data_IF_595447941270
#
_entry.id   IF_595447941270
#
_cell.length_a   1.000
_cell.length_b   1.000
_cell.length_c   1.000
_cell.angle_alpha   90.00
_cell.angle_beta   90.00
_cell.angle_gamma   90.00
#
_symmetry.space_group_name_H-M   'P 1'
#
loop_
_entity.id
_entity.type
_entity.pdbx_description
1 polymer ?
#
# COMPACT_ATOMS: atom_id res chain seq x y z
N UNK A 1 -17.30 55.31 -16.51
CA UNK A 1 -17.77 54.45 -15.63
C UNK A 1 -18.88 53.48 -15.44
N UNK A 2 -19.33 53.67 -16.13
CA UNK A 2 -21.18 52.90 -16.97
C UNK A 2 -20.92 52.13 -17.42
N UNK A 3 -19.86 51.53 -18.72
CA UNK A 3 -19.14 50.54 -19.48
C UNK A 3 -18.60 49.54 -18.42
N UNK A 4 -17.66 50.20 -16.73
CA UNK A 4 -16.97 49.29 -16.05
C UNK A 4 -17.79 48.87 -14.95
N UNK A 5 -19.29 48.95 -14.59
CA UNK A 5 -19.93 48.46 -14.02
C UNK A 5 -20.80 47.34 -14.89
N UNK A 6 -20.99 47.67 -15.90
CA UNK A 6 -21.87 46.50 -16.88
C UNK A 6 -20.91 45.66 -16.88
N UNK A 7 -19.35 45.76 -17.26
CA UNK A 7 -18.07 44.57 -17.43
C UNK A 7 -18.18 44.11 -16.47
N UNK A 8 -18.80 44.62 -15.01
CA UNK A 8 -18.91 43.99 -13.85
C UNK A 8 -20.22 43.12 -13.79
N UNK A 9 -20.86 43.99 -14.04
CA UNK A 9 -22.63 42.58 -13.78
C UNK A 9 -22.65 41.58 -14.73
N UNK A 10 -21.92 41.63 -16.31
CA UNK A 10 -22.09 40.94 -17.19
C UNK A 10 -21.26 39.51 -16.54
N UNK A 11 -19.75 40.14 -15.93
CA UNK A 11 -18.59 38.61 -15.86
C UNK A 11 -20.00 38.02 -14.65
N UNK A 12 -20.22 38.94 -13.31
CA UNK A 12 -20.85 38.10 -12.71
C UNK A 12 -22.64 37.28 -12.84
N UNK A 13 -23.01 37.48 -13.71
CA UNK A 13 -23.74 36.77 -14.52
C UNK A 13 -23.68 35.32 -15.44
N UNK A 14 -22.03 35.57 -15.90
CA UNK A 14 -22.08 34.36 -16.64
C UNK A 14 -21.48 33.85 -15.71
N UNK A 15 -20.68 34.14 -14.41
CA UNK A 15 -20.56 32.89 -13.26
C UNK A 15 -21.06 32.29 -12.47
N UNK A 16 -22.58 33.09 -11.86
CA UNK A 16 -23.52 32.65 -11.77
C UNK A 16 -24.21 31.37 -12.30
N UNK A 17 -24.47 32.30 -13.92
CA UNK A 17 -25.13 31.09 -15.16
C UNK A 17 -24.12 29.45 -15.07
N UNK A 18 -23.28 29.53 -15.31
CA UNK A 18 -22.11 28.79 -15.16
C UNK A 18 -21.65 28.05 -13.96
N UNK A 19 -22.26 28.45 -12.44
CA UNK A 19 -22.17 27.88 -11.65
C UNK A 19 -23.84 27.14 -10.84
N UNK A 20 -24.85 27.93 -11.54
CA UNK A 20 -25.86 27.11 -11.83
C UNK A 20 -26.58 25.67 -12.23
N UNK A 21 -26.15 26.34 -13.94
CA UNK A 21 -26.51 25.50 -14.74
C UNK A 21 -25.36 24.17 -14.91
N UNK A 22 -24.28 24.69 -14.42
CA UNK A 22 -22.78 23.63 -15.13
C UNK A 22 -22.03 22.78 -13.60
N UNK A 23 -22.29 23.74 -12.38
CA UNK A 23 -21.31 23.15 -11.55
C UNK A 23 -21.86 22.24 -10.32
N UNK A 24 -23.24 22.85 -10.36
CA UNK A 24 -24.33 22.32 -9.12
C UNK A 24 -24.55 20.91 -9.91
N UNK A 25 -25.08 20.42 -10.98
CA UNK A 25 -25.90 18.93 -11.05
C UNK A 25 -24.35 18.38 -11.47
N UNK A 26 -23.20 18.60 -11.58
CA UNK A 26 -22.44 17.60 -11.80
C UNK A 26 -21.54 17.46 -10.24
N UNK A 27 -21.96 18.20 -9.33
CA UNK A 27 -21.45 18.49 -7.40
C UNK A 27 -22.46 17.30 -7.29
N UNK A 28 -23.77 17.15 -7.58
CA UNK A 28 -25.05 16.36 -7.64
C UNK A 28 -24.63 14.81 -7.89
N UNK A 29 -24.10 14.86 -9.30
CA UNK A 29 -23.77 13.60 -9.63
C UNK A 29 -22.76 12.70 -8.88
N UNK A 30 -21.56 13.47 -8.94
CA UNK A 30 -20.42 12.97 -7.85
C UNK A 30 -20.93 12.54 -6.18
N UNK A 31 -21.63 13.56 -5.63
CA UNK A 31 -22.39 13.13 -4.39
C UNK A 31 -23.24 12.18 -4.09
N UNK A 32 -24.08 11.51 -5.53
CA UNK A 32 -24.66 10.73 -5.57
C UNK A 32 -24.31 9.32 -6.01
N UNK A 33 -22.81 9.21 -7.23
CA UNK A 33 -22.21 8.37 -7.32
C UNK A 33 -21.58 7.74 -6.29
N UNK A 34 -20.78 8.41 -5.19
CA UNK A 34 -20.47 8.04 -3.63
C UNK A 34 -21.44 7.92 -2.60
N UNK A 35 -22.97 8.34 -2.75
CA UNK A 35 -23.69 6.98 -2.12
C UNK A 35 -24.47 6.42 -2.71
N UNK A 36 -23.78 5.65 -3.87
CA UNK A 36 -23.89 4.25 -4.19
C UNK A 36 -22.97 3.51 -4.26
N UNK A 37 -21.69 4.19 -4.30
CA UNK A 37 -20.45 2.96 -3.46
C UNK A 37 -20.37 2.66 -2.27
N UNK A 38 -21.45 3.89 -1.37
CA UNK A 38 -21.37 3.35 0.15
C UNK A 38 -22.78 2.85 0.54
N UNK A 39 -23.67 2.30 -0.56
CA UNK A 39 -24.74 1.61 0.12
C UNK A 39 -24.41 0.07 0.09
N UNK A 40 -24.92 -0.84 1.13
CA UNK A 40 -24.45 -1.72 1.13
C UNK A 40 -25.12 -2.62 0.26
N UNK A 41 -24.50 -3.35 -0.19
CA UNK A 41 -25.08 -4.33 -1.64
C UNK A 41 -26.12 -5.59 -0.97
N UNK A 42 -27.52 -5.00 -1.39
CA UNK A 42 -28.34 -6.27 -0.70
C UNK A 42 -27.91 -7.41 -1.15
N UNK A 43 -28.15 -8.76 -0.48
CA UNK A 43 -27.67 -9.70 -1.12
C UNK A 43 -28.67 -10.48 -2.11
N UNK A 44 -28.08 -10.94 -3.16
CA UNK A 44 -28.65 -12.11 -4.73
C UNK A 44 -28.73 -13.33 -3.92
N UNK A 45 -29.75 -13.94 -4.10
CA UNK A 45 -30.05 -14.91 -3.88
C UNK A 45 -29.25 -16.20 -4.36
N UNK A 46 -28.39 -16.59 -4.42
CA UNK A 46 -27.50 -17.54 -5.72
C UNK A 46 -26.36 -18.18 -4.60
N UNK A 47 -26.69 -19.58 -4.28
CA UNK A 47 -26.14 -20.79 -3.78
C UNK A 47 -24.77 -20.56 -2.44
N UNK A 48 -25.00 -20.81 -1.78
CA UNK A 48 -24.02 -20.69 -0.68
C UNK A 48 -23.31 -22.26 -1.03
N UNK A 49 -22.00 -21.71 -0.72
CA UNK A 49 -20.68 -23.12 -0.88
C UNK A 49 -20.13 -22.74 0.86
N UNK A 50 -19.99 -24.03 1.59
CA UNK A 50 -20.05 -24.32 2.54
C UNK A 50 -18.93 -24.10 2.98
N UNK A 51 -18.23 -22.95 3.42
CA UNK A 51 -16.42 -22.59 4.06
C UNK A 51 -15.97 -21.20 4.05
N UNK A 52 -16.37 -20.09 3.70
CA UNK A 52 -15.99 -18.70 3.50
C UNK A 52 -16.65 -18.02 4.41
N UNK A 53 -16.10 -17.86 5.82
CA UNK A 53 -16.39 -17.05 6.82
C UNK A 53 -16.00 -15.32 5.98
N UNK A 54 -16.76 -15.10 4.77
CA UNK A 54 -16.52 -13.77 4.13
C UNK A 54 -16.47 -12.75 5.09
N UNK A 55 -15.48 -11.90 6.37
CA UNK A 55 -15.61 -10.82 6.69
C UNK A 55 -15.91 -9.55 5.66
N UNK A 56 -16.94 -8.79 5.76
CA UNK A 56 -18.33 -8.17 4.57
C UNK A 56 -17.50 -6.88 5.45
N UNK A 57 -16.91 -6.22 6.07
CA UNK A 57 -15.98 -5.12 6.55
C UNK A 57 -14.65 -4.96 6.54
N UNK A 58 -13.97 -3.69 6.66
CA UNK A 58 -12.64 -3.15 6.36
C UNK A 58 -11.95 -4.29 7.80
N UNK A 59 -10.76 -4.53 7.84
CA UNK A 59 -10.56 -5.37 8.92
C UNK A 59 -10.01 -4.01 9.86
N UNK A 60 -9.44 -4.56 11.00
CA UNK A 60 -8.92 -3.04 11.97
C UNK A 60 -7.38 -3.23 11.32
N UNK A 61 -6.61 -2.33 11.48
CA UNK A 61 -4.77 -2.46 11.69
C UNK A 61 -4.71 -3.90 12.56
N UNK A 62 -5.23 -3.73 13.55
CA UNK A 62 -4.60 -4.69 14.90
C UNK A 62 -5.11 -6.15 14.80
N UNK A 63 -5.87 -6.30 13.97
CA UNK A 63 -6.55 -7.54 13.97
C UNK A 63 -5.96 -8.35 12.32
N UNK A 64 -5.58 -7.24 11.76
CA UNK A 64 -4.15 -7.51 10.43
C UNK A 64 -3.18 -7.93 11.39
N UNK A 65 -2.56 -6.78 11.86
CA UNK A 65 -1.31 -7.72 12.31
C UNK A 65 -0.82 -8.28 13.14
N UNK A 66 -2.14 -8.64 14.12
CA UNK A 66 -1.98 -9.65 14.55
C UNK A 66 -2.43 -11.19 13.90
N UNK A 67 -2.91 -10.86 12.61
CA UNK A 67 -2.80 -12.19 11.65
C UNK A 67 -1.94 -13.25 11.59
N UNK A 68 -1.00 -12.58 11.49
CA UNK A 68 0.21 -13.10 10.74
C UNK A 68 1.46 -12.83 11.32
N UNK A 69 2.47 -14.28 11.17
CA UNK A 69 3.80 -13.90 11.95
C UNK A 69 4.47 -12.54 11.88
N UNK A 70 5.31 -12.04 12.13
CA UNK A 70 6.31 -10.66 12.00
C UNK A 70 6.98 -10.39 12.17
N UNK A 71 7.92 -10.62 11.60
CA UNK A 71 9.68 -9.47 12.24
C UNK A 71 9.53 -8.15 12.42
N UNK A 72 9.83 -7.82 13.58
CA UNK A 72 9.71 -6.35 14.14
C UNK A 72 10.86 -5.38 13.91
N UNK A 73 10.49 -3.99 13.08
CA UNK A 73 11.18 -3.28 13.01
C UNK A 73 11.43 -2.19 14.00
N UNK A 74 12.99 -1.93 14.46
CA UNK A 74 12.83 -0.83 16.02
C UNK A 74 14.17 0.08 15.57
N UNK A 75 14.00 1.45 15.40
CA UNK A 75 14.83 2.24 14.98
C UNK A 75 15.14 3.37 15.97
N UNK A 76 15.85 4.82 15.63
CA UNK A 76 15.43 5.77 16.18
C UNK A 76 14.26 6.53 15.45
N UNK A 77 14.29 6.23 14.46
CA UNK A 77 13.68 6.91 13.16
C UNK A 77 12.13 6.48 12.73
N UNK A 78 12.13 5.15 12.51
CA UNK A 78 10.79 4.13 12.44
C UNK A 78 10.71 3.19 13.07
N UNK A 79 9.29 2.75 13.28
CA UNK A 79 9.19 1.51 14.03
C UNK A 79 8.03 0.73 13.32
N UNK A 80 7.61 -0.54 13.09
CA UNK A 80 6.77 -1.32 12.92
C UNK A 80 7.17 -3.42 12.28
N UNK A 81 6.74 -3.37 11.31
CA UNK A 81 6.63 -4.72 11.29
C UNK A 81 6.85 -5.18 9.67
N UNK A 82 8.02 -6.58 9.35
CA UNK A 82 8.02 -6.69 8.42
C UNK A 82 6.96 -7.97 8.11
N UNK A 83 5.99 -8.47 7.57
CA UNK A 83 4.90 -9.79 7.17
C UNK A 83 5.46 -10.48 6.71
N UNK A 84 5.69 -11.81 7.74
CA UNK A 84 6.53 -13.30 7.05
C UNK A 84 5.61 -13.59 6.28
N UNK A 85 4.29 -13.57 6.33
CA UNK A 85 3.69 -14.15 5.49
C UNK A 85 3.34 -13.36 4.01
N UNK A 86 3.86 -13.75 2.99
CA UNK A 86 4.30 -12.71 1.56
C UNK A 86 5.78 -12.34 1.81
N UNK A 87 5.88 -11.75 3.35
CA UNK A 87 7.52 -10.88 3.02
C UNK A 87 7.14 -10.10 2.68
N UNK A 88 5.93 -8.87 2.36
CA UNK A 88 5.78 -7.55 2.74
C UNK A 88 6.38 -6.81 3.71
N UNK A 89 6.61 -5.34 3.49
CA UNK A 89 6.25 -4.16 4.54
C UNK A 89 5.13 -3.61 4.40
N UNK A 90 4.37 -3.59 5.42
CA UNK A 90 3.16 -3.81 5.25
C UNK A 90 2.54 -3.03 6.89
N UNK A 91 4.32 -2.43 7.58
CA UNK A 91 3.41 -1.84 8.94
C UNK A 91 4.46 -1.25 9.14
N UNK A 92 4.79 0.18 9.17
CA UNK A 92 5.75 1.58 9.54
C UNK A 92 5.06 2.94 9.68
N UNK A 93 5.46 2.87 11.19
CA UNK A 93 5.34 4.47 11.72
C UNK A 93 6.84 5.29 11.69
N UNK A 94 6.60 6.52 11.53
CA UNK A 94 7.69 7.26 11.22
C UNK A 94 7.61 7.98 12.20
N UNK A 95 8.75 8.14 13.22
CA UNK A 95 8.46 8.24 14.42
C UNK A 95 9.21 9.95 14.72
N UNK A 96 9.73 10.78 14.08
CA UNK A 96 9.96 12.02 13.53
C UNK A 96 8.67 12.63 12.95
N UNK A 97 7.87 11.81 12.63
CA UNK A 97 6.42 13.27 11.79
C UNK A 97 5.44 12.38 12.47
N UNK A 98 4.62 13.46 12.78
CA UNK A 98 3.40 13.49 13.33
C UNK A 98 2.43 13.94 12.02
N UNK A 99 1.01 13.48 12.68
CA UNK A 99 -0.29 13.70 11.48
C UNK A 99 -0.82 15.49 11.65
N UNK A 100 -0.37 15.53 12.86
CA UNK A 100 -0.65 17.19 12.65
C UNK A 100 0.19 18.23 13.49
N UNK A 101 0.52 19.44 13.56
CA UNK A 101 1.57 20.59 13.98
C UNK A 101 1.67 20.39 15.67
N UNK A 102 0.37 20.00 15.97
CA UNK A 102 0.53 19.61 17.69
C UNK A 102 1.32 18.98 18.09
N UNK A 103 2.35 18.97 18.75
CA UNK A 103 3.42 17.94 19.53
C UNK A 103 2.68 16.89 20.02
N UNK A 104 1.39 16.96 20.37
CA UNK A 104 0.50 15.94 21.34
C UNK A 104 0.03 14.69 20.00
N UNK A 105 0.08 15.17 18.49
CA UNK A 105 -0.54 14.21 17.72
C UNK A 105 0.20 12.85 17.40
N UNK A 106 -0.42 12.47 16.74
CA UNK A 106 0.13 10.61 16.49
C UNK A 106 1.42 10.44 15.61
N UNK A 107 2.20 9.73 15.88
CA UNK A 107 3.06 9.58 14.52
C UNK A 107 2.38 9.08 13.35
N UNK A 108 2.76 9.58 12.28
CA UNK A 108 2.27 9.38 10.89
C UNK A 108 2.58 7.53 10.95
N UNK A 109 1.63 6.92 10.54
CA UNK A 109 1.64 5.68 9.72
C UNK A 109 1.53 5.73 8.46
N UNK A 110 2.88 5.74 7.78
CA UNK A 110 3.05 5.22 6.69
C UNK A 110 2.53 4.27 6.04
N UNK A 111 2.95 2.84 6.59
CA UNK A 111 2.86 1.72 5.57
C UNK A 111 1.20 0.95 6.93
N UNK A 112 0.88 0.67 6.23
CA UNK A 112 -0.61 -0.52 6.44
C UNK A 112 -0.79 -1.46 5.81
N UNK A 113 -1.18 -2.65 6.33
CA UNK A 113 -1.69 -3.96 6.46
C UNK A 113 -2.24 -4.32 4.59
N UNK A 114 -2.37 -4.91 3.89
CA UNK A 114 -3.77 -4.86 2.48
C UNK A 114 -5.26 -5.09 3.47
N UNK A 115 -6.19 -4.60 3.32
CA UNK A 115 -7.60 -4.93 3.74
C UNK A 115 -7.80 -4.02 4.72
N UNK A 116 -7.30 -2.91 4.96
CA UNK A 116 -7.64 -2.12 5.99
C UNK A 116 -7.64 -0.73 5.88
N UNK A 117 -8.34 0.38 6.44
CA UNK A 117 -8.35 0.96 5.98
C UNK A 117 -7.40 2.02 5.72
N UNK A 118 -6.91 2.49 3.99
CA UNK A 118 -5.26 3.59 3.89
C UNK A 118 -4.15 2.36 3.82
N UNK A 119 -4.71 1.33 3.33
CA UNK A 119 -3.77 0.40 3.34
C UNK A 119 -2.84 1.11 2.35
N UNK A 120 -1.23 0.63 2.50
CA UNK A 120 -0.03 1.16 1.78
C UNK A 120 0.97 0.41 1.97
N UNK A 121 1.54 -0.74 1.14
CA UNK A 121 2.19 -1.59 1.65
C UNK A 121 3.38 -1.75 0.31
N UNK A 122 4.77 -2.25 0.68
CA UNK A 122 5.73 -2.42 -0.41
C UNK A 122 5.76 -4.53 -0.70
N UNK A 123 6.10 -4.86 -1.76
CA UNK A 123 5.95 -5.83 -1.93
C UNK A 123 7.10 -6.21 -2.98
N UNK A 124 7.78 -7.33 -2.74
CA UNK A 124 8.94 -7.57 -3.83
C UNK A 124 8.66 -9.46 -4.11
N UNK A 125 9.12 -9.50 -5.10
CA UNK A 125 8.81 -10.92 -5.84
C UNK A 125 9.52 -10.95 -7.53
N UNK A 126 9.06 -12.43 -7.06
CA UNK A 126 9.76 -12.90 -8.72
C UNK A 126 8.02 -13.44 -9.32
N UNK A 127 8.51 -13.45 -11.12
CA UNK A 127 7.84 -14.03 -11.53
C UNK A 127 8.30 -15.02 -12.79
N UNK A 128 7.82 -15.93 -13.08
CA UNK A 128 8.63 -16.81 -13.91
C UNK A 128 8.95 -16.31 -15.44
N UNK A 129 10.05 -16.39 -16.16
CA UNK A 129 9.69 -15.92 -17.56
C UNK A 129 9.34 -17.19 -18.86
N UNK A 130 8.57 -16.87 -19.18
CA UNK A 130 8.29 -18.14 -20.44
C UNK A 130 8.22 -19.03 -20.46
N UNK A 131 8.12 -20.30 -20.26
CA UNK A 131 8.63 -21.80 -19.98
C UNK A 131 8.81 -22.10 -19.04
N UNK A 132 9.29 -21.40 -18.07
CA UNK A 132 9.81 -21.79 -16.35
C UNK A 132 8.34 -22.21 -15.45
N UNK A 133 8.71 -23.32 -15.56
CA UNK A 133 7.54 -23.96 -14.34
C UNK A 133 8.20 -24.13 -13.23
N UNK A 134 8.34 -23.70 -11.73
CA UNK A 134 8.91 -23.37 -11.16
C UNK A 134 7.47 -22.52 -9.64
N UNK A 135 8.28 -23.93 -8.86
CA UNK A 135 7.16 -22.80 -7.40
C UNK A 135 7.74 -21.52 -6.77
N UNK A 136 7.12 -20.48 -6.74
CA UNK A 136 7.88 -19.34 -6.44
C UNK A 136 7.18 -18.91 -5.15
N UNK A 137 7.60 -18.43 -4.29
CA UNK A 137 6.96 -17.29 -3.21
C UNK A 137 6.01 -16.56 -3.51
N UNK A 138 4.90 -16.93 -3.40
CA UNK A 138 3.31 -15.57 -3.12
C UNK A 138 3.19 -15.07 -1.71
N UNK A 139 1.97 -14.60 -1.68
CA UNK A 139 1.37 -13.60 -0.98
C UNK A 139 1.03 -14.99 0.83
N UNK A 140 1.25 -15.86 0.43
CA UNK A 140 0.62 -16.80 1.00
C UNK A 140 1.76 -17.42 1.88
N UNK A 141 3.16 -17.32 1.42
CA UNK A 141 4.23 -18.00 1.72
C UNK A 141 4.88 -17.64 2.95
N UNK A 142 4.97 -18.65 3.86
CA UNK A 142 5.58 -18.05 5.11
C UNK A 142 7.04 -18.28 4.76
N UNK A 143 7.88 -16.90 5.33
CA UNK A 143 9.29 -16.70 5.34
C UNK A 143 9.87 -17.10 6.61
N UNK A 144 10.60 -17.83 6.51
CA UNK A 144 11.15 -18.18 7.82
C UNK A 144 12.65 -16.91 8.42
N UNK A 145 12.33 -16.22 9.20
CA UNK A 145 13.17 -15.39 9.86
C UNK A 145 14.17 -15.82 10.89
N UNK A 146 15.58 -15.55 11.26
CA UNK A 146 16.15 -15.40 12.38
C UNK A 146 15.29 -15.59 13.74
N UNK A 147 15.26 -16.67 15.16
CA UNK A 147 14.58 -16.52 15.98
C UNK A 147 14.99 -15.50 16.77
N UNK A 148 13.89 -14.61 17.15
CA UNK A 148 14.19 -12.91 17.88
C UNK A 148 14.71 -12.19 17.11
N UNK A 149 14.96 -12.08 15.88
CA UNK A 149 15.40 -11.40 15.13
C UNK A 149 14.53 -9.60 15.45
N UNK A 150 15.17 -8.54 15.61
CA UNK A 150 14.64 -6.88 15.09
C UNK A 150 15.79 -6.84 14.02
N UNK A 151 14.96 -5.80 13.25
CA UNK A 151 15.57 -5.19 12.51
C UNK A 151 15.50 -3.90 12.24
N UNK A 152 17.09 -3.43 12.65
CA UNK A 152 17.37 -2.06 12.65
C UNK A 152 18.69 -1.92 12.03
N UNK A 153 18.95 -0.29 12.31
CA UNK A 153 20.34 0.01 11.14
C UNK A 153 21.39 -0.64 11.75
N UNK A 154 21.55 -1.61 12.55
CA UNK A 154 22.67 -2.39 13.23
C UNK A 154 22.82 -3.74 12.85
N UNK A 155 21.32 -4.34 12.41
CA UNK A 155 20.97 -5.37 12.56
C UNK A 155 20.07 -5.98 11.25
N UNK A 156 20.54 -5.92 10.56
CA UNK A 156 19.40 -6.38 8.91
C UNK A 156 19.37 -7.85 8.85
N UNK A 157 18.48 -8.00 8.70
CA UNK A 157 17.60 -9.49 8.68
C UNK A 157 17.46 -9.99 7.23
N UNK A 158 17.81 -11.54 6.95
CA UNK A 158 17.66 -12.54 6.20
C UNK A 158 16.23 -13.15 6.54
N UNK A 159 15.31 -13.02 5.44
CA UNK A 159 14.41 -14.05 5.28
C UNK A 159 14.87 -15.10 4.21
N UNK A 160 14.48 -16.27 4.97
CA UNK A 160 14.49 -17.28 3.81
C UNK A 160 13.08 -18.09 3.21
N UNK A 161 13.24 -19.33 2.71
CA UNK A 161 12.38 -19.63 2.02
C UNK A 161 12.89 -20.67 0.95
N UNK A 162 12.93 -22.18 1.34
CA UNK A 162 12.97 -23.14 0.65
C UNK A 162 11.57 -23.79 0.04
N UNK A 163 11.65 -23.85 -1.52
CA UNK A 163 9.97 -24.14 -2.56
C UNK A 163 10.18 -26.20 -2.27
N UNK A 164 11.39 -26.48 -1.70
CA UNK A 164 11.15 -27.93 -1.47
C UNK A 164 11.54 -28.60 -2.75
N UNK A 165 11.64 -28.05 -4.28
CA UNK A 165 11.68 -28.42 -5.74
C UNK A 165 13.36 -28.09 -6.07
N UNK A 166 14.35 -27.87 -4.70
CA UNK A 166 15.53 -27.17 -5.62
C UNK A 166 15.97 -25.91 -5.37
N UNK A 167 14.99 -24.52 -5.01
CA UNK A 167 15.02 -23.07 -4.90
C UNK A 167 14.77 -22.92 -4.03
N UNK A 168 15.98 -22.12 -3.07
CA UNK A 168 16.09 -21.66 -1.90
C UNK A 168 16.15 -19.72 -2.31
N UNK A 169 14.94 -19.34 -1.59
CA UNK A 169 14.39 -18.14 -2.00
C UNK A 169 15.52 -17.19 -0.59
N UNK A 170 16.32 -16.07 -0.82
CA UNK A 170 16.82 -15.53 0.52
C UNK A 170 16.39 -13.66 0.24
N UNK A 171 15.81 -13.41 1.20
CA UNK A 171 15.45 -11.60 1.24
C UNK A 171 15.71 -11.29 2.37
N UNK A 172 17.13 -10.28 2.23
CA UNK A 172 18.20 -9.28 3.19
C UNK A 172 17.33 -8.05 2.96
N UNK A 173 16.92 -7.84 3.60
CA UNK A 173 16.40 -6.76 4.41
C UNK A 173 17.30 -5.53 5.38
N UNK A 174 17.62 -4.08 4.83
CA UNK A 174 18.48 -3.36 5.90
C UNK A 174 17.85 -2.16 5.90
N UNK A 175 18.27 -1.62 6.74
CA UNK A 175 17.62 -0.09 7.10
C UNK A 175 18.95 0.43 7.30
N UNK A 176 19.50 2.07 6.39
CA UNK A 176 20.05 2.97 6.77
C UNK A 176 19.64 4.42 6.52
N UNK A 177 20.13 5.60 6.80
CA UNK A 177 20.33 6.34 6.45
C UNK A 177 18.88 7.34 7.36
N UNK A 178 18.76 6.30 8.08
CA UNK A 178 17.24 6.81 9.13
C UNK A 178 15.70 6.09 8.34
N UNK A 179 15.91 6.47 7.07
CA UNK A 179 14.28 5.82 6.34
C UNK A 179 14.74 4.81 4.98
N UNK A 180 15.56 5.10 4.52
CA UNK A 180 16.17 3.89 3.43
C UNK A 180 16.43 2.89 3.88
N UNK A 181 15.33 1.70 2.91
CA UNK A 181 15.08 0.70 3.13
C UNK A 181 15.57 0.23 1.63
N UNK A 182 17.13 -0.79 2.42
CA UNK A 182 17.73 -1.91 1.01
C UNK A 182 16.71 -3.47 0.91
N UNK A 183 16.50 -3.76 -0.22
CA UNK A 183 16.00 -5.06 -0.08
C UNK A 183 16.77 -5.64 -1.67
N UNK A 184 17.35 -7.09 -0.53
CA UNK A 184 18.48 -7.53 -1.83
C UNK A 184 17.65 -9.22 -1.52
N UNK A 185 17.22 -9.28 -2.90
CA UNK A 185 16.81 -10.75 -3.20
C UNK A 185 17.41 -11.40 -3.91
N UNK A 186 17.56 -12.90 -3.88
CA UNK A 186 18.72 -14.15 -4.28
C UNK A 186 17.95 -15.13 -3.94
N UNK A 187 18.45 -15.56 -4.99
CA UNK A 187 17.63 -17.54 -5.58
C UNK A 187 18.79 -17.96 -5.51
N UNK A 188 19.18 -18.76 -4.98
CA UNK A 188 20.08 -20.09 -5.09
C UNK A 188 19.27 -21.68 -5.86
N UNK A 189 19.92 -22.15 -7.15
CA UNK A 189 19.27 -22.64 -7.51
C UNK A 189 20.30 -24.58 -7.64
N UNK A 190 20.00 -25.03 -6.47
CA UNK A 190 20.40 -26.75 -6.23
C UNK A 190 19.82 -27.49 -6.93
N UNK A 191 18.35 -27.28 -8.49
CA UNK A 191 18.35 -28.28 -9.19
C UNK A 191 18.98 -27.95 -10.57
N UNK A 192 19.02 -29.37 -11.20
CA UNK A 192 20.11 -29.22 -11.79
C UNK A 192 19.34 -29.09 -13.45
N UNK A 193 18.57 -28.37 -13.33
CA UNK A 193 17.61 -27.42 -14.85
C UNK A 193 18.05 -26.00 -14.47
N UNK A 194 18.10 -24.98 -15.30
CA UNK A 194 18.49 -23.80 -15.24
C UNK A 194 17.15 -23.36 -14.67
N UNK A 195 16.80 -22.02 -14.41
CA UNK A 195 15.27 -21.18 -14.15
C UNK A 195 15.66 -19.85 -14.17
N UNK A 196 14.92 -19.75 -14.72
CA UNK A 196 14.84 -18.29 -15.45
C UNK A 196 13.73 -17.32 -14.64
N UNK A 197 13.89 -16.59 -13.89
CA UNK A 197 12.94 -15.41 -13.12
C UNK A 197 13.12 -14.35 -13.24
N UNK A 198 12.17 -13.49 -13.19
CA UNK A 198 11.71 -11.88 -13.43
C UNK A 198 11.95 -11.29 -11.91
N UNK A 199 12.82 -10.60 -11.50
CA UNK A 199 12.38 -9.86 -10.60
C UNK A 199 11.48 -8.99 -10.27
N UNK A 200 10.54 -8.59 -9.74
CA UNK A 200 9.86 -7.28 -9.29
C UNK A 200 9.53 -6.47 -7.95
N UNK A 201 8.97 -5.28 -7.73
CA UNK A 201 9.27 -4.36 -6.83
C UNK A 201 7.89 -4.12 -6.97
N UNK A 202 6.79 -3.41 -6.11
CA UNK A 202 5.78 -2.16 -6.34
C UNK A 202 5.51 -1.78 -4.65
N UNK A 203 5.50 -0.82 -4.80
CA UNK A 203 4.32 -0.01 -3.76
C UNK A 203 2.71 0.22 -3.98
N UNK A 204 2.14 -0.74 -3.16
CA UNK A 204 0.97 -0.43 -3.63
C UNK A 204 0.06 0.12 -2.61
N UNK A 205 -1.55 1.45 -3.13
CA UNK A 205 -2.17 1.84 -2.01
C UNK A 205 -3.39 1.10 -2.81
N UNK A 206 -4.36 0.85 -1.50
CA UNK A 206 -5.65 0.14 -1.94
C UNK A 206 -6.65 1.74 -2.22
N UNK A 207 -6.92 1.98 -1.42
CA UNK A 207 -7.81 3.39 -0.90
C UNK A 207 -6.79 4.71 -1.54
N UNK A 208 -8.06 5.33 -2.48
CA UNK A 208 -7.52 6.79 -2.76
C UNK A 208 -7.73 7.91 -1.76
N UNK A 209 -6.38 8.46 -1.59
CA UNK A 209 -6.16 9.27 -0.87
C UNK A 209 -7.60 10.34 -0.59
N UNK A 210 -7.94 10.84 0.61
CA UNK A 210 -9.10 12.08 1.23
C UNK A 210 -8.14 13.31 1.19
N UNK A 211 -8.40 14.00 -0.06
CA UNK A 211 -7.52 15.17 -0.19
C UNK A 211 -8.58 16.41 0.12
N UNK A 212 -7.61 17.01 1.00
CA UNK A 212 -8.47 18.35 1.54
C UNK A 212 -8.08 18.79 1.04
N UNK A 213 -9.03 20.17 0.27
CA UNK A 213 -8.65 21.17 -0.75
C UNK A 213 -9.67 21.36 -2.09
N UNK A 214 -9.28 22.39 -2.45
CA UNK A 214 -9.71 22.74 -3.77
C UNK A 214 -8.72 22.72 -4.93
N UNK A 215 -7.61 22.70 -4.70
CA UNK A 215 -6.59 22.71 -5.58
C UNK A 215 -5.58 21.33 -5.75
N UNK A 216 -5.87 20.41 -6.30
CA UNK A 216 -4.65 19.02 -6.38
C UNK A 216 -4.05 19.53 -7.70
N UNK A 217 -3.02 19.60 -7.68
CA UNK A 217 -2.10 19.84 -8.66
C UNK A 217 -1.81 18.36 -8.78
N UNK A 218 -1.38 17.24 -8.14
CA UNK A 218 -0.85 15.99 -8.54
C UNK A 218 -1.29 15.08 -7.38
N UNK A 219 -2.08 13.79 -7.72
CA UNK A 219 -2.43 12.64 -7.18
C UNK A 219 -2.25 11.37 -7.58
N UNK A 220 -0.83 10.62 -6.50
CA UNK A 220 -0.30 10.01 -7.05
C UNK A 220 1.34 9.70 -6.28
N UNK A 221 2.01 8.19 -6.73
CA UNK A 221 3.15 8.50 -6.24
C UNK A 221 4.40 9.09 -7.08
N UNK A 222 4.74 9.37 -6.39
CA UNK A 222 6.34 9.97 -6.96
C UNK A 222 7.44 9.17 -6.29
N UNK A 223 8.23 8.88 -7.47
CA UNK A 223 9.67 8.13 -7.00
C UNK A 223 10.88 8.52 -8.19
N UNK A 224 11.95 8.93 -7.66
CA UNK A 224 13.14 8.49 -8.87
C UNK A 224 13.39 6.72 -8.84
N UNK A 225 13.64 6.65 -10.29
CA UNK A 225 13.78 5.61 -10.78
C UNK A 225 15.26 5.79 -11.71
N UNK A 226 16.51 5.03 -11.19
CA UNK A 226 17.79 4.89 -11.34
C UNK A 226 17.72 4.85 -12.69
N UNK A 227 17.90 6.49 -13.34
CA UNK A 227 18.72 6.39 -14.96
C UNK A 227 18.29 5.75 -15.71
N UNK A 228 17.06 5.54 -16.21
CA UNK A 228 16.62 4.70 -17.20
C UNK A 228 15.39 4.93 -17.71
#
# INVERSE_FOLDING_TARGET
SKNFILAIVLSMLIIFGWQYFYAAPLQQQIVAEQAQTGAPAQPSAGGAVPGSTAQTGPVSREQALAATPRLKIETEYVSGSVNLQGGQIDDLHLLRYRETIDPKSPTITFLSPHGTPGALFAEQGFVPATGTLAKLPDSRTVWSAPQGAVLSESNPVTLTWDNGEGLVFSRKVEISDQYLFTVTQTVENRSQAPVALIPYARLQRQDTPVVSGFWVFFEGMLGWLDGS
#
